data_IF_755191461662
#
_entry.id   IF_755191461662
#
_cell.length_a   1.000
_cell.length_b   1.000
_cell.length_c   1.000
_cell.angle_alpha   90.00
_cell.angle_beta   90.00
_cell.angle_gamma   90.00
#
_symmetry.space_group_name_H-M   'P 1'
#
loop_
_entity.id
_entity.type
_entity.pdbx_description
1 polymer ?
#
# COMPACT_ATOMS: atom_id res chain seq x y z
N UNK A 1 -15.18 -6.62 20.50
CA UNK A 1 -14.07 -6.40 21.26
C UNK A 1 -12.25 -5.87 20.61
N UNK A 2 -12.19 -7.41 20.76
CA UNK A 2 -10.45 -7.75 19.86
C UNK A 2 -10.51 -7.10 18.79
N UNK A 3 -11.01 -6.83 17.56
CA UNK A 3 -10.74 -6.21 16.41
C UNK A 3 -10.68 -4.72 16.48
N UNK A 4 -11.59 -3.99 17.67
CA UNK A 4 -11.35 -2.75 17.89
C UNK A 4 -10.22 -2.41 18.18
N UNK A 5 -10.04 -2.98 19.29
CA UNK A 5 -8.66 -3.09 20.06
C UNK A 5 -7.72 -3.48 19.59
N UNK A 6 -7.66 -3.97 18.44
CA UNK A 6 -6.00 -4.61 17.61
C UNK A 6 -6.08 -3.27 16.62
N UNK A 7 -7.38 -2.60 16.18
CA UNK A 7 -7.33 -1.35 15.17
C UNK A 7 -6.62 0.10 16.37
N UNK A 8 -7.13 0.04 17.35
CA UNK A 8 -6.41 1.12 18.61
C UNK A 8 -5.71 0.99 18.93
N UNK A 9 -4.47 -0.90 18.95
CA UNK A 9 -3.24 -0.82 19.17
C UNK A 9 -2.98 -0.51 17.63
N UNK A 10 -2.77 -0.49 16.65
CA UNK A 10 -2.47 -0.02 15.47
C UNK A 10 -2.60 1.36 15.41
N UNK A 11 -3.78 2.09 15.74
CA UNK A 11 -3.67 3.64 16.09
C UNK A 11 -2.42 4.28 16.90
N UNK A 12 -2.13 3.20 17.89
CA UNK A 12 -0.98 3.76 18.88
C UNK A 12 0.33 3.78 18.32
N UNK A 13 0.75 3.31 17.21
CA UNK A 13 1.93 2.59 16.93
C UNK A 13 2.51 4.00 16.71
N UNK A 14 2.23 4.93 16.23
CA UNK A 14 2.18 6.56 15.59
C UNK A 14 1.69 7.09 15.71
N UNK A 15 1.67 8.87 15.92
CA UNK A 15 0.44 9.79 16.02
C UNK A 15 -0.20 9.94 14.48
N UNK A 16 0.54 9.36 13.61
CA UNK A 16 0.08 9.09 12.39
C UNK A 16 -0.56 8.07 11.44
N UNK A 17 -0.48 6.61 12.38
CA UNK A 17 -0.60 5.65 11.82
C UNK A 17 -2.16 5.74 11.42
N UNK A 18 -2.78 6.20 12.48
CA UNK A 18 -4.46 7.05 12.65
C UNK A 18 -4.86 7.44 11.06
N UNK A 19 -3.94 8.69 10.88
CA UNK A 19 -4.69 9.39 9.53
C UNK A 19 -4.24 8.33 8.66
N UNK A 20 -3.22 7.45 8.53
CA UNK A 20 -2.67 6.64 7.24
C UNK A 20 -3.65 5.09 7.31
N UNK A 21 -4.76 4.62 8.37
CA UNK A 21 -5.62 4.20 8.31
C UNK A 21 -6.53 4.43 7.88
N UNK A 22 -6.90 5.68 8.08
CA UNK A 22 -8.01 6.73 7.92
C UNK A 22 -8.32 7.10 6.34
N UNK A 23 -6.73 7.52 6.13
CA UNK A 23 -6.73 7.86 4.33
C UNK A 23 -7.21 6.53 3.63
N UNK A 24 -6.16 5.37 4.18
CA UNK A 24 -6.78 3.92 3.51
C UNK A 24 -8.38 3.55 3.38
N UNK A 25 -8.83 3.84 4.55
CA UNK A 25 -10.28 3.06 4.73
C UNK A 25 -10.59 4.40 3.43
N UNK A 26 -10.61 5.51 3.43
CA UNK A 26 -11.51 6.85 2.52
C UNK A 26 -11.51 5.70 1.32
N UNK A 27 -9.98 5.64 0.80
CA UNK A 27 -9.68 4.77 -0.80
C UNK A 27 -10.79 3.80 -0.62
N UNK A 28 -10.46 2.72 0.20
CA UNK A 28 -11.49 1.38 -0.08
C UNK A 28 -12.98 2.15 -0.09
N UNK A 29 -13.57 2.98 0.79
CA UNK A 29 -14.94 3.02 0.63
C UNK A 29 -14.99 3.73 -0.50
N UNK A 30 -14.33 4.66 -0.97
CA UNK A 30 -14.73 5.40 -2.49
C UNK A 30 -14.62 4.03 -3.48
N UNK A 31 -13.81 3.60 -3.95
CA UNK A 31 -13.55 2.86 -4.55
C UNK A 31 -14.87 1.77 -4.53
N UNK A 32 -15.08 1.35 -3.34
CA UNK A 32 -16.39 0.10 -2.87
C UNK A 32 -17.70 0.90 -4.14
N UNK A 33 -17.85 2.49 -3.65
CA UNK A 33 -19.17 2.90 -3.87
C UNK A 33 -19.01 3.23 -5.34
N UNK A 34 -18.14 3.93 -6.09
CA UNK A 34 -17.80 4.28 -7.54
C UNK A 34 -17.97 3.10 -8.45
N UNK A 35 -17.71 1.64 -7.77
CA UNK A 35 -18.00 0.61 -8.54
C UNK A 35 -19.14 -0.24 -8.59
N UNK A 36 -19.52 -0.10 -6.99
CA UNK A 36 -21.26 -1.02 -6.98
C UNK A 36 -22.47 -0.02 -7.30
N UNK A 37 -21.56 1.58 -7.75
CA UNK A 37 -23.00 2.44 -8.32
C UNK A 37 -21.89 2.77 -9.77
N UNK A 38 -22.07 1.74 -10.69
CA UNK A 38 -21.42 2.05 -11.72
C UNK A 38 -21.97 3.51 -12.61
N UNK A 39 -22.29 4.44 -12.45
CA UNK A 39 -22.89 5.36 -12.96
C UNK A 39 -22.36 6.86 -12.10
N UNK A 40 -22.93 7.87 -13.57
CA UNK A 40 -22.11 9.49 -13.08
C UNK A 40 -22.31 9.65 -11.46
N UNK A 41 -23.53 9.04 -10.74
CA UNK A 41 -24.26 9.44 -9.42
C UNK A 41 -22.98 8.74 -8.61
N UNK A 42 -22.51 7.75 -9.15
CA UNK A 42 -21.33 6.38 -8.42
C UNK A 42 -19.72 7.90 -7.82
N UNK A 43 -20.07 8.19 -9.27
CA UNK A 43 -18.73 8.91 -9.54
C UNK A 43 -18.44 10.05 -8.63
N UNK A 44 -19.88 10.27 -8.34
CA UNK A 44 -20.07 12.18 -7.65
C UNK A 44 -19.93 11.69 -6.39
N UNK A 45 -20.49 10.16 -5.80
CA UNK A 45 -20.57 10.19 -4.31
C UNK A 45 -18.82 9.74 -3.90
N UNK A 46 -18.32 8.81 -4.71
CA UNK A 46 -16.84 8.77 -4.58
C UNK A 46 -16.03 10.09 -4.24
N UNK A 47 -16.36 10.98 -5.32
CA UNK A 47 -15.93 12.67 -5.35
C UNK A 47 -16.44 13.13 -3.61
N UNK A 48 -17.14 12.91 -3.18
CA UNK A 48 -18.01 13.20 -1.67
C UNK A 48 -17.12 12.68 -0.90
N UNK A 49 -17.37 11.47 -1.08
CA UNK A 49 -16.43 10.50 0.27
C UNK A 49 -14.79 11.11 0.20
N UNK A 50 -13.93 11.29 -1.05
CA UNK A 50 -12.56 11.42 -0.92
C UNK A 50 -12.55 12.81 -0.47
N UNK A 51 -13.17 13.58 -0.84
CA UNK A 51 -13.06 15.22 -0.09
C UNK A 51 -13.53 15.56 1.20
N UNK A 52 -14.38 14.95 1.51
CA UNK A 52 -14.72 14.86 3.25
C UNK A 52 -14.27 13.59 3.66
N UNK A 53 -13.26 12.57 3.50
CA UNK A 53 -12.11 11.91 3.43
C UNK A 53 -10.96 12.59 4.09
N UNK A 54 -10.63 13.09 3.23
CA UNK A 54 -9.40 14.33 3.17
C UNK A 54 -9.07 15.80 4.05
N UNK A 55 -10.35 16.14 4.36
CA UNK A 55 -11.00 17.05 5.09
C UNK A 55 -11.02 16.67 6.49
N UNK A 56 -11.28 15.65 7.02
CA UNK A 56 -11.40 14.64 8.03
C UNK A 56 -10.20 14.56 8.96
N UNK A 57 -9.30 13.65 7.65
CA UNK A 57 -7.86 13.40 8.15
C UNK A 57 -6.92 14.12 7.98
N UNK A 58 -7.20 15.73 7.43
CA UNK A 58 -6.19 17.04 7.39
C UNK A 58 -7.13 17.83 9.11
N UNK A 59 -7.89 17.49 9.51
CA UNK A 59 -8.26 17.94 10.77
C UNK A 59 -7.68 17.25 11.70
N UNK A 60 -7.78 16.09 11.96
CA UNK A 60 -7.37 14.90 12.34
C UNK A 60 -5.85 15.42 13.19
N UNK A 61 -5.02 15.52 11.61
CA UNK A 61 -3.57 15.85 11.62
C UNK A 61 -3.61 17.30 12.24
N UNK A 62 -4.58 18.20 12.34
CA UNK A 62 -4.02 19.55 13.09
C UNK A 62 -4.55 18.97 14.66
N UNK A 63 -4.76 18.31 14.96
CA UNK A 63 -5.82 17.98 16.30
C UNK A 63 -4.55 17.68 17.16
N UNK A 64 -3.27 17.09 16.42
CA UNK A 64 -2.20 16.34 17.12
C UNK A 64 -1.21 17.43 17.18
N UNK A 65 -0.75 17.86 18.98
CA UNK A 65 -0.44 18.06 19.49
C UNK A 65 1.50 17.72 19.19
N UNK A 66 2.48 18.08 18.26
CA UNK A 66 3.33 17.46 17.51
C UNK A 66 4.63 18.45 17.79
N UNK A 67 5.89 17.79 18.24
CA UNK A 67 6.88 18.19 18.82
C UNK A 67 7.66 18.29 17.24
N UNK A 68 8.69 19.05 17.48
CA UNK A 68 9.28 19.70 16.05
C UNK A 68 9.65 18.53 15.22
N UNK A 69 10.77 17.36 15.09
CA UNK A 69 10.41 16.87 13.79
C UNK A 69 9.26 15.82 13.54
N UNK A 70 8.18 16.13 14.05
CA UNK A 70 6.80 15.09 14.05
C UNK A 70 5.72 16.14 12.89
N UNK A 71 6.75 17.62 13.05
CA UNK A 71 5.75 18.67 11.80
C UNK A 71 6.37 18.35 10.51
N UNK A 72 7.37 18.09 10.43
CA UNK A 72 8.35 17.69 9.61
C UNK A 72 7.25 16.30 8.13
N UNK A 73 6.88 15.43 9.20
CA UNK A 73 6.43 14.21 9.47
C UNK A 73 4.95 14.31 8.97
N UNK A 74 4.27 15.36 9.78
CA UNK A 74 2.81 15.75 9.40
C UNK A 74 2.57 16.17 7.89
N UNK A 75 4.01 17.32 7.58
CA UNK A 75 3.36 17.30 6.20
C UNK A 75 3.91 16.87 5.21
N UNK A 76 4.74 16.14 4.97
CA UNK A 76 4.65 14.79 4.31
C UNK A 76 3.44 14.28 4.27
N UNK A 77 2.70 13.42 5.33
CA UNK A 77 1.50 12.72 5.47
C UNK A 77 0.27 13.88 5.18
N UNK A 78 0.20 14.67 5.89
CA UNK A 78 -0.96 15.95 4.67
C UNK A 78 -0.48 16.06 3.05
N UNK A 79 0.74 16.32 2.92
CA UNK A 79 0.37 16.22 1.26
C UNK A 79 0.10 15.59 0.85
N UNK A 80 1.04 13.79 1.39
CA UNK A 80 0.30 12.75 0.56
C UNK A 80 -1.61 12.59 0.38
N UNK A 81 -2.28 12.85 1.41
CA UNK A 81 -3.70 12.85 1.81
C UNK A 81 -4.27 13.65 0.77
N UNK A 82 -3.98 15.30 0.79
CA UNK A 82 -3.57 15.87 -0.18
C UNK A 82 -4.12 15.56 -1.89
N UNK A 83 -2.83 15.28 -2.03
CA UNK A 83 -2.46 15.12 -3.54
C UNK A 83 -3.18 13.81 -4.07
N UNK A 84 -3.27 12.39 -3.21
CA UNK A 84 -3.88 11.60 -3.64
C UNK A 84 -5.59 11.71 -3.58
N UNK A 85 -5.83 11.66 -2.27
CA UNK A 85 -7.51 12.14 -2.15
C UNK A 85 -8.02 12.96 -2.98
N UNK A 86 -7.48 14.10 -3.01
CA UNK A 86 -7.68 15.52 -3.75
C UNK A 86 -7.57 14.80 -5.44
N UNK A 87 -6.43 14.58 -5.57
CA UNK A 87 -6.65 13.88 -7.10
C UNK A 87 -7.66 13.00 -7.66
N UNK A 88 -7.31 12.18 -6.52
CA UNK A 88 -8.13 11.22 -7.07
C UNK A 88 -9.99 11.62 -6.83
N UNK A 89 -10.46 12.43 -6.25
CA UNK A 89 -11.67 13.10 -5.88
C UNK A 89 -11.86 14.22 -7.18
N UNK A 90 -10.98 14.98 -7.81
CA UNK A 90 -10.87 15.76 -8.91
C UNK A 90 -11.10 15.09 -10.09
N UNK A 91 -10.22 14.06 -10.46
CA UNK A 91 -10.50 12.97 -11.57
C UNK A 91 -12.37 12.53 -10.82
N UNK A 92 -12.14 11.63 -9.77
CA UNK A 92 -13.71 11.05 -10.22
C UNK A 92 -14.87 11.88 -10.58
N UNK A 93 -14.71 13.59 -10.32
CA UNK A 93 -15.49 14.40 -10.54
C UNK A 93 -15.36 14.71 -12.15
N UNK A 94 -13.88 15.12 -12.68
CA UNK A 94 -14.73 15.48 -13.84
C UNK A 94 -14.84 14.03 -14.37
N UNK A 95 -14.41 12.55 -14.18
CA UNK A 95 -15.09 11.32 -15.34
C UNK A 95 -16.65 11.73 -14.71
N UNK A 96 -17.31 12.11 -13.34
CA UNK A 96 -18.50 11.83 -13.69
C UNK A 96 -19.39 13.19 -14.53
N UNK A 97 -18.78 13.88 -15.29
CA UNK A 97 -19.31 15.27 -15.47
C UNK A 97 -19.17 15.00 -17.43
N UNK A 98 -17.71 14.35 -17.07
CA UNK A 98 -17.79 13.63 -18.68
C UNK A 98 -18.29 12.73 -19.15
N UNK A 99 -18.37 12.61 -20.99
CA UNK A 99 -19.59 11.61 -21.20
C UNK A 99 -18.32 10.63 -20.96
N UNK A 100 -19.44 9.34 -20.56
CA UNK A 100 -18.67 8.04 -19.87
C UNK A 100 -18.00 7.37 -20.77
N UNK A 101 -16.99 6.33 -20.15
CA UNK A 101 -15.87 5.47 -21.39
C UNK A 101 -16.62 4.72 -22.25
N UNK A 102 -16.38 4.23 -23.32
CA UNK A 102 -16.93 3.52 -24.47
C UNK A 102 -16.85 1.96 -24.20
N UNK A 103 -17.72 1.03 -24.47
CA UNK A 103 -17.83 0.10 -24.17
C UNK A 103 -16.09 -0.92 -24.36
N UNK A 104 -15.22 -0.59 -25.36
CA UNK A 104 -14.14 -1.17 -26.13
C UNK A 104 -13.03 -0.24 -24.94
N UNK A 105 -13.02 1.15 -24.63
CA UNK A 105 -12.23 1.63 -23.63
C UNK A 105 -12.27 0.90 -22.37
N UNK A 106 -13.62 0.84 -21.73
CA UNK A 106 -13.82 -0.23 -20.25
C UNK A 106 -13.03 -1.50 -20.64
N UNK A 107 -13.42 -2.73 -21.81
CA UNK A 107 -12.41 -3.68 -21.90
C UNK A 107 -11.14 -3.82 -22.03
N UNK A 108 -10.48 -2.65 -22.67
CA UNK A 108 -9.07 -2.27 -22.96
C UNK A 108 -8.19 -1.69 -21.67
N UNK A 109 -9.14 -1.18 -20.83
CA UNK A 109 -8.66 -0.58 -19.30
C UNK A 109 -8.37 -1.97 -18.72
N UNK A 110 -9.63 -2.81 -18.27
CA UNK A 110 -9.22 -4.72 -17.71
C UNK A 110 -8.55 -5.51 -18.43
N UNK A 111 -8.12 -5.29 -19.62
CA UNK A 111 -7.56 -6.15 -19.96
C UNK A 111 -5.74 -5.11 -19.39
N UNK A 112 -5.47 -4.41 -19.87
CA UNK A 112 -4.25 -3.78 -19.33
C UNK A 112 -3.90 -4.07 -17.59
N UNK A 113 -5.04 -4.09 -16.79
CA UNK A 113 -4.94 -3.94 -15.23
C UNK A 113 -4.80 -5.53 -15.23
N UNK A 114 -5.18 -6.19 -16.07
CA UNK A 114 -5.20 -7.92 -15.78
C UNK A 114 -3.98 -8.12 -16.27
N UNK A 115 -3.42 -7.60 -17.43
CA UNK A 115 -2.27 -8.40 -18.21
C UNK A 115 -1.16 -7.84 -17.83
N UNK A 116 -0.95 -6.48 -17.45
CA UNK A 116 0.20 -5.86 -16.68
C UNK A 116 0.24 -5.32 -15.20
N UNK A 117 -0.62 -4.84 -14.79
CA UNK A 117 -1.09 -4.21 -13.71
C UNK A 117 -0.82 -4.82 -12.36
N UNK A 118 -1.80 -5.99 -12.43
CA UNK A 118 -1.57 -7.10 -11.47
C UNK A 118 -0.53 -7.50 -11.22
N UNK A 119 -0.17 -8.28 -12.40
CA UNK A 119 1.32 -8.64 -12.64
C UNK A 119 2.75 -8.24 -11.45
N UNK A 120 2.64 -7.01 -12.00
CA UNK A 120 3.31 -6.04 -11.15
C UNK A 120 2.89 -5.53 -9.67
N UNK A 121 1.98 -5.84 -9.35
CA UNK A 121 2.04 -5.52 -7.96
C UNK A 121 2.16 -6.90 -7.72
N UNK A 122 1.60 -7.96 -8.28
CA UNK A 122 2.18 -9.31 -7.45
C UNK A 122 3.88 -9.17 -7.23
N UNK A 123 4.66 -8.68 -8.13
CA UNK A 123 6.13 -9.00 -8.17
C UNK A 123 6.24 -8.06 -7.25
N UNK A 124 5.86 -6.79 -6.87
CA UNK A 124 6.07 -5.65 -5.71
C UNK A 124 5.66 -6.39 -4.59
N UNK A 125 4.85 -7.13 -4.26
CA UNK A 125 4.45 -7.84 -2.96
C UNK A 125 5.49 -9.44 -2.52
N UNK A 126 5.28 -9.83 -3.34
CA UNK A 126 6.61 -11.16 -3.49
C UNK A 126 8.00 -10.58 -2.86
N UNK A 127 8.40 -9.13 -3.46
CA UNK A 127 9.09 -8.28 -3.27
C UNK A 127 9.92 -8.09 -1.93
N UNK A 128 8.61 -7.01 -1.34
CA UNK A 128 8.23 -7.03 -0.23
C UNK A 128 8.07 -7.82 1.28
N UNK A 129 7.51 -9.32 0.75
CA UNK A 129 7.15 -10.66 1.67
C UNK A 129 9.06 -10.76 1.74
N UNK A 130 9.63 -11.27 0.54
CA UNK A 130 11.26 -11.64 0.87
C UNK A 130 12.16 -10.99 1.55
N UNK A 131 12.01 -9.41 1.46
CA UNK A 131 12.89 -8.87 2.16
C UNK A 131 12.49 -9.00 3.37
N UNK A 132 11.25 -8.48 3.96
CA UNK A 132 10.95 -8.29 5.04
C UNK A 132 10.90 -9.63 6.01
N UNK A 133 10.43 -10.54 5.26
CA UNK A 133 10.63 -11.73 6.37
C UNK A 133 12.10 -11.98 6.66
N UNK A 134 13.10 -12.08 5.40
CA UNK A 134 14.50 -12.44 5.60
C UNK A 134 15.08 -11.23 6.76
N UNK A 135 14.47 -9.79 7.12
CA UNK A 135 15.37 -9.20 7.99
C UNK A 135 14.39 -9.11 9.13
N UNK A 136 13.46 -9.79 9.09
CA UNK A 136 12.70 -10.62 10.24
C UNK A 136 13.39 -11.48 10.89
N UNK A 137 13.80 -12.74 10.13
CA UNK A 137 14.40 -13.89 10.09
C UNK A 137 15.71 -13.76 11.35
N UNK A 138 16.48 -12.38 9.90
CA UNK A 138 17.49 -12.17 10.62
C UNK A 138 17.46 -11.19 12.36
N UNK A 139 16.94 -10.17 12.22
CA UNK A 139 16.77 -10.08 13.49
C UNK A 139 16.22 -10.33 14.33
N UNK A 140 15.30 -10.64 14.23
CA UNK A 140 14.52 -11.66 15.98
C UNK A 140 15.58 -12.26 16.74
N UNK A 141 16.39 -13.47 16.03
CA UNK A 141 17.82 -13.93 17.04
C UNK A 141 18.61 -13.22 17.60
N UNK A 142 18.99 -12.13 16.51
CA UNK A 142 19.92 -11.04 16.85
C UNK A 142 19.20 -10.43 18.20
N UNK A 143 18.36 -10.15 17.89
CA UNK A 143 17.38 -9.35 19.53
C UNK A 143 17.69 -9.71 20.57
N UNK A 144 17.24 -11.09 20.16
CA UNK A 144 17.20 -11.75 21.73
C UNK A 144 18.62 -12.30 22.28
N UNK A 145 19.67 -12.11 21.52
CA UNK A 145 21.20 -11.89 22.03
C UNK A 145 21.56 -10.47 22.13
N UNK A 146 20.68 -9.86 22.65
CA UNK A 146 20.71 -8.32 22.25
C UNK A 146 21.69 -7.46 21.13
N UNK A 147 21.83 -7.84 20.41
CA UNK A 147 22.74 -7.42 19.38
C UNK A 147 21.84 -7.59 18.16
N UNK A 148 22.02 -6.71 17.04
CA UNK A 148 21.73 -5.03 17.33
C UNK A 148 20.83 -4.41 18.12
N UNK A 149 20.56 -3.32 18.59
CA UNK A 149 19.98 -2.17 19.04
C UNK A 149 18.64 -2.02 17.98
N UNK A 150 17.89 -3.44 17.54
CA UNK A 150 16.78 -2.99 16.51
C UNK A 150 15.00 -3.23 17.23
N UNK A 151 14.39 -2.30 17.42
CA UNK A 151 13.25 -2.08 18.27
C UNK A 151 12.43 -3.33 18.48
N UNK A 152 11.98 -3.61 19.21
CA UNK A 152 10.63 -4.56 18.95
C UNK A 152 9.68 -4.32 18.41
N UNK A 153 9.48 -2.64 18.42
CA UNK A 153 8.77 -1.87 17.68
C UNK A 153 9.06 -2.22 15.56
N UNK A 154 10.16 -2.18 15.59
CA UNK A 154 11.04 -2.39 14.10
C UNK A 154 10.91 -3.76 13.57
N UNK A 155 10.72 -4.81 14.48
CA UNK A 155 10.59 -6.46 14.45
C UNK A 155 8.92 -6.56 14.23
N UNK A 156 8.15 -5.80 15.20
CA UNK A 156 7.09 -6.38 14.96
C UNK A 156 6.09 -5.66 13.53
N UNK A 157 7.41 -4.39 13.09
CA UNK A 157 6.49 -3.90 11.87
C UNK A 157 6.89 -4.56 10.29
N UNK A 158 8.40 -5.31 10.96
CA UNK A 158 8.67 -6.32 9.99
C UNK A 158 7.85 -6.75 9.00
N UNK A 159 7.35 -7.57 10.62
CA UNK A 159 6.64 -8.84 10.73
C UNK A 159 4.69 -8.33 10.03
N UNK A 160 4.39 -7.54 10.13
CA UNK A 160 3.28 -6.96 9.68
C UNK A 160 3.66 -6.44 8.01
N UNK A 161 4.45 -6.09 7.65
CA UNK A 161 4.92 -5.61 6.46
C UNK A 161 4.95 -7.50 5.58
N UNK A 162 5.60 -8.32 6.39
CA UNK A 162 5.74 -9.53 5.77
C UNK A 162 4.53 -9.56 5.59
N UNK A 163 3.48 -9.84 6.44
CA UNK A 163 1.86 -10.51 6.48
C UNK A 163 0.78 -9.79 5.37
N UNK A 164 1.20 -8.10 5.61
CA UNK A 164 0.60 -7.16 3.99
C UNK A 164 0.87 -7.98 3.21
N UNK A 165 2.42 -7.93 3.03
CA UNK A 165 2.73 -8.35 1.42
C UNK A 165 2.58 -9.68 1.14
N UNK A 166 2.22 -11.15 2.26
CA UNK A 166 2.06 -12.00 1.52
C UNK A 166 0.43 -12.11 1.55
N UNK A 167 -0.69 -11.21 1.96
CA UNK A 167 -1.91 -11.07 1.56
C UNK A 167 -2.26 -10.34 0.48
N UNK A 168 -1.20 -9.26 0.00
CA UNK A 168 -1.55 -8.50 -1.45
C UNK A 168 -0.84 -9.97 -2.90
N UNK A 169 0.20 -10.38 -2.01
CA UNK A 169 -0.08 -11.06 -3.16
C UNK A 169 -0.73 -12.55 -3.41
N UNK A 170 -1.47 -13.07 -2.16
CA UNK A 170 -2.35 -14.25 -2.18
C UNK A 170 -3.87 -13.70 -3.11
N UNK A 171 -3.80 -12.43 -2.93
CA UNK A 171 -5.01 -11.67 -3.71
C UNK A 171 -4.57 -11.56 -5.09
N UNK A 172 -3.07 -11.25 -5.55
CA UNK A 172 -2.94 -11.31 -6.68
C UNK A 172 -2.56 -12.18 -7.61
N UNK A 173 -2.26 -13.52 -7.24
CA UNK A 173 -1.91 -14.50 -7.68
C UNK A 173 -3.08 -15.38 -8.14
N UNK A 174 -4.36 -14.86 -7.74
CA UNK A 174 -5.11 -15.59 -8.11
C UNK A 174 -6.63 -14.36 -8.85
N UNK A 175 -6.14 -13.84 -10.31
CA UNK A 175 -6.75 -13.11 -11.08
C UNK A 175 -8.46 -13.27 -11.29
N UNK A 176 -8.10 -15.07 -11.46
CA UNK A 176 -9.47 -15.62 -11.50
C UNK A 176 -10.67 -15.34 -10.73
N UNK A 177 -10.07 -14.88 -9.20
CA UNK A 177 -11.11 -14.65 -8.09
C UNK A 177 -11.13 -12.92 -8.44
N UNK A 178 -10.79 -11.98 -9.23
CA UNK A 178 -10.86 -11.15 -9.46
C UNK A 178 -11.36 -10.30 -10.79
N UNK A 179 -12.11 -11.31 -11.27
CA UNK A 179 -12.65 -11.34 -12.61
C UNK A 179 -14.26 -10.79 -12.26
N UNK A 180 -14.46 -9.27 -13.26
CA UNK A 180 -14.90 -8.42 -12.68
C UNK A 180 -14.50 -7.43 -11.57
N UNK A 181 -14.31 -7.62 -10.64
CA UNK A 181 -13.44 -6.54 -9.70
C UNK A 181 -11.89 -6.08 -9.96
N UNK A 182 -11.43 -6.43 -11.32
CA UNK A 182 -10.43 -6.33 -11.62
C UNK A 182 -9.63 -4.49 -11.15
N UNK A 183 -10.26 -3.59 -11.41
CA UNK A 183 -9.70 -2.39 -11.25
C UNK A 183 -9.80 -2.28 -9.71
N UNK A 184 -11.03 -2.63 -8.92
CA UNK A 184 -11.46 -2.97 -7.12
C UNK A 184 -10.11 -3.85 -6.64
N UNK A 185 -9.70 -4.96 -7.34
CA UNK A 185 -8.80 -5.48 -6.30
C UNK A 185 -7.53 -4.72 -7.06
N UNK A 186 -6.98 -4.36 -8.02
CA UNK A 186 -5.53 -3.85 -8.43
C UNK A 186 -5.81 -2.15 -7.38
N UNK A 187 -6.23 -1.19 -7.08
CA UNK A 187 -6.91 -0.33 -6.15
C UNK A 187 -6.70 -0.57 -4.64
N UNK A 188 -6.90 -1.80 -4.59
CA UNK A 188 -7.10 -2.22 -3.06
C UNK A 188 -5.90 -2.70 -2.87
N UNK A 189 -4.99 -3.18 -3.96
CA UNK A 189 -3.73 -3.79 -3.96
C UNK A 189 -2.72 -2.52 -3.75
N UNK A 190 -2.74 -1.73 -5.15
CA UNK A 190 -2.10 -0.21 -4.57
C UNK A 190 -1.95 0.32 -3.54
N UNK A 191 -3.55 0.41 -2.82
CA UNK A 191 -3.73 1.29 -1.57
C UNK A 191 -2.87 0.25 -0.27
N UNK A 192 -2.58 -1.04 -0.47
CA UNK A 192 -2.58 -1.85 0.12
C UNK A 192 -0.54 -1.94 0.22
N UNK A 193 -0.24 -1.41 -1.22
CA UNK A 193 1.11 -1.71 -1.20
C UNK A 193 2.01 -0.23 -0.66
N UNK A 194 1.35 0.92 -0.78
CA UNK A 194 1.54 2.29 -0.33
C UNK A 194 1.36 2.36 0.97
N UNK A 195 0.49 1.86 2.02
CA UNK A 195 0.46 1.47 3.31
C UNK A 195 1.41 0.50 3.92
N UNK A 196 1.79 -0.23 3.00
CA UNK A 196 3.54 -1.13 3.85
C UNK A 196 4.63 -0.17 3.57
N UNK A 197 4.43 0.34 2.01
CA UNK A 197 5.99 1.46 1.66
C UNK A 197 6.61 2.08 3.25
N UNK A 198 5.78 3.13 3.79
CA UNK A 198 6.45 3.88 4.77
C UNK A 198 6.23 3.03 6.13
N UNK A 199 6.29 1.67 6.66
CA UNK A 199 5.89 1.27 7.56
C UNK A 199 7.07 0.66 7.29
N UNK A 200 7.48 -0.08 6.16
CA UNK A 200 9.01 -0.77 5.75
C UNK A 200 9.93 -0.02 6.13
N UNK A 201 9.79 0.99 5.06
CA UNK A 201 11.06 2.30 5.33
C UNK A 201 11.53 2.74 6.70
N UNK A 202 10.28 2.72 7.68
CA UNK A 202 10.04 3.53 9.01
C UNK A 202 11.02 2.12 9.60
N UNK A 203 10.90 0.55 8.91
CA UNK A 203 11.06 -0.43 10.30
C UNK A 203 12.89 -0.68 9.74
N UNK A 204 13.31 -0.16 8.85
CA UNK A 204 14.57 -0.05 8.06
C UNK A 204 15.44 0.83 8.24
N UNK A 205 15.27 2.21 9.64
CA UNK A 205 15.63 3.27 9.93
C UNK A 205 16.74 2.93 11.16
N UNK A 206 16.77 2.31 11.90
CA UNK A 206 17.40 1.38 12.95
C UNK A 206 18.48 0.52 12.26
N UNK A 207 17.93 -0.10 11.14
CA UNK A 207 19.06 -1.15 10.38
C UNK A 207 19.98 -0.91 9.17
N UNK A 208 19.14 0.82 8.70
CA UNK A 208 20.25 1.73 8.46
C UNK A 208 21.47 2.27 9.19
N UNK A 209 21.34 2.67 9.92
CA UNK A 209 21.78 3.24 11.11
C UNK A 209 23.55 2.41 11.16
N UNK A 210 22.71 1.38 11.47
CA UNK A 210 23.77 0.06 11.90
C UNK A 210 24.56 -0.54 10.82
N UNK A 211 24.00 -0.28 9.78
CA UNK A 211 24.49 -1.23 8.44
C UNK A 211 24.04 -0.93 7.04
N UNK A 212 24.08 -0.07 6.82
CA UNK A 212 23.39 0.62 5.23
C UNK A 212 24.05 -0.24 4.22
N UNK A 213 25.04 -0.77 4.21
CA UNK A 213 25.59 -1.83 3.20
C UNK A 213 24.79 -3.53 3.41
N UNK A 214 24.52 -3.48 4.56
CA UNK A 214 23.92 -5.01 4.67
C UNK A 214 22.12 -4.89 4.25
N UNK A 215 21.95 -3.79 4.37
CA UNK A 215 20.91 -3.14 4.27
C UNK A 215 20.15 -3.56 2.36
N UNK A 216 21.51 -2.97 1.97
CA UNK A 216 21.22 -2.53 0.24
C UNK A 216 21.58 -3.81 -0.42
N UNK A 217 22.66 -3.98 0.68
CA UNK A 217 23.05 -5.97 -0.34
C UNK A 217 22.04 -7.11 -0.50
N UNK A 218 20.96 -7.08 0.48
CA UNK A 218 20.22 -7.90 0.76
C UNK A 218 19.30 -7.52 -0.69
N UNK A 219 18.49 -5.94 -0.31
CA UNK A 219 17.48 -5.89 -1.72
C UNK A 219 18.44 -5.56 -2.91
N UNK A 220 19.56 -5.51 -2.80
CA UNK A 220 19.97 -5.79 -4.35
C UNK A 220 19.92 -7.01 -4.99
N UNK A 221 20.09 -8.20 -4.12
CA UNK A 221 20.33 -9.66 -4.05
C UNK A 221 18.82 -10.00 -4.74
N UNK A 222 17.60 -9.37 -3.41
CA UNK A 222 16.66 -9.97 -3.66
C UNK A 222 16.06 -9.15 -5.80
N UNK A 223 16.45 -7.96 -5.40
CA UNK A 223 16.24 -7.41 -6.76
C UNK A 223 16.34 -8.20 -7.77
N UNK A 224 17.92 -8.84 -7.71
CA UNK A 224 18.70 -9.80 -9.25
C UNK A 224 17.71 -10.47 -9.30
N UNK A 225 17.31 -11.53 -8.03
CA UNK A 225 16.92 -13.09 -7.50
C UNK A 225 15.49 -12.69 -8.39
N UNK A 226 14.69 -11.49 -8.29
CA UNK A 226 13.63 -11.44 -9.26
C UNK A 226 13.22 -11.30 -10.69
N UNK A 227 14.38 -10.60 -10.78
CA UNK A 227 14.22 -10.02 -12.57
C UNK A 227 15.02 -11.34 -13.10
N UNK A 228 15.91 -12.23 -12.44
CA UNK A 228 16.72 -13.28 -13.33
C UNK A 228 14.96 -14.14 -13.33
N UNK A 229 14.45 -14.76 -12.32
CA UNK A 229 13.12 -15.48 -12.19
C UNK A 229 12.37 -14.98 -13.22
N UNK A 230 11.75 -13.48 -13.51
CA UNK A 230 11.00 -12.96 -14.17
C UNK A 230 11.55 -13.20 -15.79
N UNK A 231 12.84 -12.93 -16.10
CA UNK A 231 13.20 -13.00 -17.27
C UNK A 231 13.42 -14.56 -17.64
N UNK A 232 13.76 -15.43 -17.01
CA UNK A 232 12.85 -16.87 -17.62
C UNK A 232 11.80 -17.22 -17.58
N UNK A 233 10.86 -16.91 -16.56
CA UNK A 233 9.60 -16.89 -16.97
C UNK A 233 8.80 -16.23 -18.17
N UNK A 234 9.59 -15.13 -18.73
CA UNK A 234 9.06 -14.19 -19.81
C UNK A 234 9.95 -15.12 -21.08
N UNK A 235 10.88 -15.92 -20.98
CA UNK A 235 11.47 -16.06 -22.29
C UNK A 235 10.97 -17.85 -22.24
N UNK A 236 10.22 -18.46 -21.37
CA UNK A 236 9.99 -19.42 -21.55
C UNK A 236 8.36 -19.87 -22.31
N UNK A 237 7.58 -18.71 -22.29
CA UNK A 237 6.11 -18.21 -22.58
C UNK A 237 6.17 -18.06 -24.25
N UNK A 238 7.59 -17.36 -24.27
CA UNK A 238 7.86 -16.65 -25.78
C UNK A 238 8.29 -18.18 -26.71
N UNK A 239 8.60 -19.25 -25.90
CA UNK A 239 8.72 -20.15 -26.61
C UNK A 239 7.35 -21.32 -26.90
N UNK A 240 6.71 -21.33 -26.32
CA UNK A 240 5.49 -21.81 -26.71
C UNK A 240 4.23 -21.08 -27.15
#
# INVERSE_FOLDING_TARGET
MWLLDGFAWMYDLNRFTGALLMWFGVLVLTAAVTMNVQSNRGKLWGFVITSAGAVFILMYLESLKLIDDDKAIKGVVSNLVVMTLGGLGSGLLAVAISRGPTPDEDKQARGFIRDRLLDALEYAFVYAAICSFTLFAVCLPLNLLGWPPVGEHDLLSLLLVCLGALLGYAIGSHPSRLKNWEQLGACAMVALLLLLLPVYAQSLSGLWSWSWAAVLGLHVFAALALFRTLWFHRVEWRRT
#
